data_IF_172531252081
#
_entry.id   IF_172531252081
#
_cell.length_a   1.000
_cell.length_b   1.000
_cell.length_c   1.000
_cell.angle_alpha   90.00
_cell.angle_beta   90.00
_cell.angle_gamma   90.00
#
_symmetry.space_group_name_H-M   'P 1'
#
loop_
_entity.id
_entity.type
_entity.pdbx_description
1 polymer ?
#
# COMPACT_ATOMS: atom_id res chain seq x y z
N UNK A 1 -6.32 -14.82 -8.62
CA UNK A 1 -5.04 -13.96 -8.78
C UNK A 1 -4.31 -15.31 -7.98
N UNK A 2 -2.81 -15.30 -8.59
CA UNK A 2 -2.42 -16.63 -7.70
C UNK A 2 -1.83 -17.21 -6.80
N UNK A 3 -1.77 -16.00 -5.89
CA UNK A 3 -2.05 -15.84 -4.47
C UNK A 3 -3.28 -16.56 -3.87
N UNK A 4 -4.52 -16.43 -4.67
CA UNK A 4 -5.67 -16.87 -3.57
C UNK A 4 -6.29 -15.73 -2.55
N UNK A 5 -5.58 -14.67 -2.25
CA UNK A 5 -5.81 -13.60 -1.60
C UNK A 5 -7.47 -13.36 -1.67
N UNK A 6 -8.03 -13.30 -0.37
CA UNK A 6 -8.91 -12.13 -0.39
C UNK A 6 -8.54 -10.54 -0.24
N UNK A 7 -9.28 -10.19 -1.49
CA UNK A 7 -9.36 -8.37 -0.85
C UNK A 7 -10.41 -7.65 -1.24
N UNK A 8 -10.33 -6.37 -1.10
CA UNK A 8 -11.44 -5.52 -1.07
C UNK A 8 -10.73 -4.33 -1.97
N UNK A 9 -11.23 -3.92 -3.03
CA UNK A 9 -10.78 -2.99 -3.90
C UNK A 9 -11.52 -1.69 -2.83
N UNK A 10 -10.84 -0.67 -2.62
CA UNK A 10 -11.16 0.41 -1.96
C UNK A 10 -11.45 1.72 -3.36
N UNK A 11 -10.64 1.60 -4.62
CA UNK A 11 -11.03 2.13 -5.34
C UNK A 11 -9.65 3.00 -5.75
N UNK A 12 -9.79 3.89 -6.45
CA UNK A 12 -10.89 5.11 -7.41
C UNK A 12 -11.12 3.75 -8.72
N UNK A 13 -12.13 3.50 -8.97
CA UNK A 13 -12.89 2.84 -10.05
C UNK A 13 -12.59 3.32 -11.68
N UNK A 14 -12.58 4.57 -11.71
CA UNK A 14 -12.19 5.53 -12.87
C UNK A 14 -11.05 5.96 -12.86
N UNK A 15 -10.94 6.63 -14.63
CA UNK A 15 -9.30 7.29 -14.88
C UNK A 15 -9.30 9.01 -14.24
N UNK A 16 -11.12 9.31 -13.61
CA UNK A 16 -11.26 10.50 -13.46
C UNK A 16 -10.17 11.11 -12.44
N UNK A 17 -10.05 12.55 -12.38
CA UNK A 17 -8.88 13.09 -11.61
C UNK A 17 -10.03 12.91 -9.98
N UNK A 18 -9.28 12.29 -9.33
CA UNK A 18 -9.45 12.39 -7.94
C UNK A 18 -8.50 13.05 -6.99
N UNK A 19 -9.06 12.71 -4.97
CA UNK A 19 -7.93 13.15 -4.27
C UNK A 19 -7.40 11.71 -3.13
N UNK A 20 -6.29 11.36 -3.81
CA UNK A 20 -5.73 10.31 -3.24
C UNK A 20 -6.17 10.04 -1.47
N UNK A 21 -6.06 11.41 -0.59
CA UNK A 21 -6.37 11.33 0.67
C UNK A 21 -7.88 10.49 1.23
N UNK A 22 -8.48 10.06 0.18
CA UNK A 22 -9.20 9.64 0.44
C UNK A 22 -9.59 8.32 0.50
N UNK A 23 -8.72 7.96 -0.18
CA UNK A 23 -8.43 6.21 -0.71
C UNK A 23 -7.51 5.94 0.61
N UNK A 24 -6.53 6.59 0.40
CA UNK A 24 -5.36 6.20 1.61
C UNK A 24 -6.13 6.26 3.09
N UNK A 25 -6.71 7.42 3.01
CA UNK A 25 -7.88 7.32 4.28
C UNK A 25 -8.01 6.03 4.46
N UNK A 26 -9.39 5.81 3.53
CA UNK A 26 -9.64 4.59 3.54
C UNK A 26 -9.20 3.08 3.95
N UNK A 27 -8.04 2.89 3.27
CA UNK A 27 -7.66 1.86 3.36
C UNK A 27 -6.90 2.00 5.39
N UNK A 28 -6.61 3.06 4.96
CA UNK A 28 -5.34 3.11 6.75
C UNK A 28 -6.57 2.74 7.64
N UNK A 29 -8.00 3.16 7.80
CA UNK A 29 -9.20 3.19 9.00
C UNK A 29 -9.14 1.28 8.52
N UNK A 30 -9.60 0.52 7.34
CA UNK A 30 -9.48 -0.79 7.42
C UNK A 30 -8.88 -1.41 8.23
N UNK A 31 -7.23 -1.19 7.78
CA UNK A 31 -6.62 -1.87 8.73
C UNK A 31 -6.07 -1.51 10.18
N UNK A 32 -6.42 -0.07 10.70
CA UNK A 32 -6.02 0.32 11.73
C UNK A 32 -7.59 -0.40 12.26
N UNK A 33 -8.40 -0.87 12.17
CA UNK A 33 -9.99 -1.36 12.62
C UNK A 33 -9.66 -2.67 12.79
N UNK A 34 -8.57 -3.72 12.28
CA UNK A 34 -8.21 -4.90 12.13
C UNK A 34 -9.46 -5.54 11.11
N UNK A 35 -10.60 -4.82 10.78
CA UNK A 35 -11.22 -5.41 9.29
C UNK A 35 -10.71 -5.86 8.43
N UNK A 36 -9.15 -5.41 7.92
CA UNK A 36 -7.99 -5.80 7.31
C UNK A 36 -6.51 -6.29 8.08
N UNK A 37 -5.89 -6.81 7.58
CA UNK A 37 -4.46 -7.30 8.39
C UNK A 37 -3.06 -6.12 7.78
N UNK A 38 -3.52 -5.91 6.50
CA UNK A 38 -2.48 -5.20 5.55
C UNK A 38 -3.51 -4.48 4.58
N UNK A 39 -2.80 -3.59 3.93
CA UNK A 39 -3.22 -2.43 2.88
C UNK A 39 -2.23 -2.45 2.00
N UNK A 40 -2.73 -2.30 0.36
CA UNK A 40 -1.99 -1.92 -0.24
C UNK A 40 -2.45 -0.48 -0.71
N UNK A 41 -1.66 0.61 -1.05
CA UNK A 41 -2.04 1.87 -1.56
C UNK A 41 -1.06 2.17 -3.14
N UNK A 42 -2.14 2.76 -4.19
CA UNK A 42 -0.69 3.54 -4.86
C UNK A 42 -1.60 4.57 -5.26
N UNK A 43 -0.30 5.70 -6.21
CA UNK A 43 -0.80 6.63 -6.75
C UNK A 43 0.16 7.16 -7.43
N UNK A 44 0.88 8.48 -7.97
CA UNK A 44 1.54 8.54 -9.11
C UNK A 44 2.93 8.40 -8.94
N UNK A 45 3.31 8.65 -7.87
CA UNK A 45 4.98 8.41 -6.78
C UNK A 45 4.52 7.43 -5.33
N UNK A 46 3.54 7.12 -5.52
CA UNK A 46 3.47 6.61 -3.57
C UNK A 46 2.86 7.47 -2.62
N UNK A 47 4.27 8.76 -2.50
CA UNK A 47 4.03 9.27 -1.19
C UNK A 47 3.15 9.95 -0.82
N UNK A 48 1.99 10.56 -1.54
CA UNK A 48 1.19 11.22 -0.69
C UNK A 48 -0.04 10.39 -0.74
N UNK A 49 -0.14 9.13 -1.27
CA UNK A 49 -1.06 8.58 -0.45
C UNK A 49 -0.92 7.63 1.05
N UNK A 50 0.42 7.33 0.78
CA UNK A 50 0.92 6.82 1.97
C UNK A 50 1.17 7.74 2.71
N UNK A 51 1.63 8.96 2.62
CA UNK A 51 1.55 9.57 3.91
C UNK A 51 0.22 10.07 4.43
N UNK A 52 -1.20 10.30 3.57
CA UNK A 52 -2.22 10.56 4.50
C UNK A 52 -2.74 8.91 4.74
N UNK A 53 -2.12 7.47 4.19
CA UNK A 53 -2.47 6.56 5.18
C UNK A 53 -1.78 6.64 6.89
N UNK A 54 -0.74 6.28 6.59
CA UNK A 54 -0.12 7.17 8.00
C UNK A 54 -0.66 7.97 8.72
N UNK A 55 -1.76 9.29 8.51
CA UNK A 55 -2.20 10.11 9.52
C UNK A 55 -3.09 9.53 10.35
N UNK A 56 -3.51 8.06 9.85
CA UNK A 56 -4.28 7.36 10.57
C UNK A 56 -3.49 6.79 12.25
N UNK A 57 -4.11 6.81 13.06
CA UNK A 57 -3.65 6.47 14.27
C UNK A 57 -3.46 4.62 13.93
N UNK A 58 -2.20 4.06 14.56
CA UNK A 58 -2.02 2.29 14.09
C UNK A 58 -1.48 1.84 13.04
N UNK A 59 -1.50 2.80 11.75
CA UNK A 59 -1.05 2.65 10.51
C UNK A 59 0.71 2.65 11.09
N UNK A 60 1.26 2.25 9.92
CA UNK A 60 2.88 1.87 10.12
C UNK A 60 2.43 1.49 8.10
N UNK A 61 2.62 2.71 7.25
CA UNK A 61 3.25 2.70 6.13
C UNK A 61 3.96 3.04 5.62
N UNK A 62 4.90 2.58 4.23
CA UNK A 62 6.09 2.07 4.00
C UNK A 62 5.69 2.69 2.42
N UNK A 63 6.30 3.50 1.89
CA UNK A 63 6.16 3.93 0.57
C UNK A 63 7.66 3.29 0.00
N UNK A 64 7.86 1.98 -1.12
CA UNK A 64 9.04 1.22 -1.65
C UNK A 64 8.72 1.38 -2.67
N UNK A 65 10.08 1.64 -3.48
CA UNK A 65 10.42 1.47 -4.55
C UNK A 65 11.46 0.58 -4.95
N UNK A 66 11.79 -0.31 -3.93
CA UNK A 66 12.82 -1.31 -4.18
C UNK A 66 12.51 -2.75 -3.34
N UNK A 67 13.13 -3.95 -3.61
CA UNK A 67 12.53 -4.71 -3.23
C UNK A 67 13.27 -4.53 -1.55
N UNK A 68 14.65 -4.09 -1.09
CA UNK A 68 15.14 -4.24 -0.07
C UNK A 68 14.27 -3.33 0.93
N UNK A 69 14.06 -2.61 0.86
CA UNK A 69 13.01 -1.52 1.74
C UNK A 69 11.78 -2.21 1.97
N UNK A 70 11.09 -3.04 1.16
CA UNK A 70 9.69 -3.45 1.28
C UNK A 70 10.09 -4.69 2.02
N UNK A 71 11.09 -5.69 1.99
CA UNK A 71 11.52 -6.56 3.50
C UNK A 71 11.75 -6.27 4.48
N UNK A 72 12.10 -4.91 4.35
CA UNK A 72 13.14 -3.83 5.51
C UNK A 72 12.14 -3.32 6.65
N UNK A 73 10.96 -2.84 5.66
CA UNK A 73 9.94 -2.10 6.47
C UNK A 73 8.71 -3.02 7.18
N UNK A 74 8.77 -4.58 6.92
CA UNK A 74 7.93 -5.07 7.14
C UNK A 74 8.90 -6.10 8.57
N UNK A 75 10.23 -6.45 8.30
CA UNK A 75 10.74 -6.91 9.09
C UNK A 75 10.99 -6.25 10.75
N UNK A 76 11.80 -4.80 10.25
CA UNK A 76 12.44 -3.84 11.06
C UNK A 76 10.67 -3.19 11.61
N UNK A 77 9.88 -2.85 10.69
CA UNK A 77 8.94 -1.88 11.65
C UNK A 77 7.35 -2.24 11.50
N UNK A 78 7.46 -3.78 11.29
CA UNK A 78 6.15 -4.13 11.01
C UNK A 78 5.05 -3.41 10.29
N UNK A 79 5.50 -3.11 9.45
CA UNK A 79 4.63 -1.87 8.22
C UNK A 79 3.32 -2.68 8.09
N UNK A 80 2.46 -2.35 7.89
CA UNK A 80 0.91 -2.81 7.87
C UNK A 80 0.63 -2.06 6.82
N UNK A 81 0.94 -1.66 6.04
CA UNK A 81 0.65 -0.71 4.34
C UNK A 81 1.79 -0.88 3.56
N UNK A 82 1.74 -0.98 2.13
CA UNK A 82 2.54 -0.67 1.23
C UNK A 82 1.99 0.11 0.25
N UNK A 83 2.94 1.11 0.54
CA UNK A 83 2.66 2.29 -0.90
C UNK A 83 3.86 1.96 -2.01
N UNK A 84 3.18 2.16 -3.28
CA UNK A 84 3.49 2.07 -4.76
C UNK A 84 3.27 3.51 -5.35
N UNK A 85 4.43 3.45 -6.25
CA UNK A 85 4.35 4.53 -7.24
C UNK A 85 4.54 4.07 -8.61
N UNK A 86 2.95 3.97 -9.39
CA UNK A 86 2.96 4.16 -10.80
C UNK A 86 3.79 4.49 -11.74
N UNK A 87 4.15 5.60 -11.46
CA UNK A 87 4.72 6.66 -12.40
C UNK A 87 6.72 6.49 -11.86
N UNK A 88 6.71 5.91 -11.15
CA UNK A 88 8.37 5.37 -10.47
C UNK A 88 8.42 4.05 -10.62
N UNK A 89 7.84 3.26 -10.12
CA UNK A 89 8.11 1.83 -10.33
C UNK A 89 7.78 1.04 -11.60
N UNK A 90 8.46 0.33 -12.68
CA UNK A 90 7.73 -0.77 -13.55
C UNK A 90 6.75 -1.78 -12.66
N UNK A 91 5.79 -2.51 -13.57
CA UNK A 91 4.84 -3.53 -13.28
C UNK A 91 6.05 -4.81 -12.21
N UNK A 92 7.06 -5.19 -13.28
CA UNK A 92 7.35 -6.50 -13.40
C UNK A 92 7.95 -6.26 -11.63
N UNK A 93 8.54 -4.76 -11.24
CA UNK A 93 9.39 -4.62 -10.20
C UNK A 93 8.48 -4.68 -8.92
N UNK A 94 7.17 -3.66 -9.49
CA UNK A 94 5.91 -3.42 -8.41
C UNK A 94 5.33 -5.17 -7.74
N UNK A 95 4.97 -5.80 -8.77
CA UNK A 95 5.00 -7.05 -8.69
C UNK A 95 5.85 -7.75 -7.18
N UNK A 96 7.17 -7.92 -7.88
CA UNK A 96 8.09 -8.43 -6.51
C UNK A 96 8.00 -7.85 -5.70
N UNK A 97 8.13 -6.66 -5.51
CA UNK A 97 7.94 -5.89 -4.20
C UNK A 97 6.77 -6.06 -3.49
N UNK A 98 5.50 -5.80 -3.68
CA UNK A 98 4.52 -6.91 -3.31
C UNK A 98 4.58 -7.86 -2.72
N UNK A 99 4.94 -9.03 -3.63
CA UNK A 99 5.31 -10.36 -3.36
C UNK A 99 6.22 -10.38 -2.07
N UNK A 100 7.52 -9.89 -2.11
CA UNK A 100 8.44 -9.28 -0.61
C UNK A 100 7.50 -9.22 0.55
N UNK A 101 6.35 -7.97 0.44
CA UNK A 101 5.88 -7.24 1.20
C UNK A 101 4.83 -8.60 1.99
N UNK A 102 4.13 -9.45 1.08
CA UNK A 102 3.17 -10.05 1.78
C UNK A 102 3.86 -11.25 2.01
N UNK A 103 4.93 -11.56 2.15
CA UNK A 103 5.56 -12.99 2.41
C UNK A 103 6.43 -12.69 3.64
N UNK A 104 7.21 -11.47 3.62
CA UNK A 104 7.26 -11.05 5.41
C UNK A 104 6.34 -10.67 6.27
#
# INVERSE_FOLDING_TARGET
DKLGLSYKDFGTYSEESCDYPDYGGAVGRAVASGEYQRGIVLCGTGIGITIAANKIPGIRAAACTDCFSAEMCRRHNNANILGLGQRVTGVGLAMKILDIFLET
#
